data_IF_737233404954
#
_entry.id   IF_737233404954
#
_cell.length_a   1.000
_cell.length_b   1.000
_cell.length_c   1.000
_cell.angle_alpha   90.00
_cell.angle_beta   90.00
_cell.angle_gamma   90.00
#
_symmetry.space_group_name_H-M   'P 1'
#
loop_
_entity.id
_entity.type
_entity.pdbx_description
1 polymer ?
#
# COMPACT_ATOMS: atom_id res chain seq x y z
N UNK A 1 -10.49 -33.30 -17.59
CA UNK A 1 -9.59 -32.63 -17.48
C UNK A 1 -9.77 -32.13 -16.00
N UNK A 2 -8.50 -31.48 -15.09
CA UNK A 2 -8.94 -31.17 -13.81
C UNK A 2 -9.59 -29.83 -13.72
N UNK A 3 -10.70 -29.09 -13.12
CA UNK A 3 -11.46 -28.09 -13.08
C UNK A 3 -10.04 -26.86 -13.08
N UNK A 4 -10.05 -25.79 -13.38
CA UNK A 4 -9.64 -24.57 -13.22
C UNK A 4 -10.26 -23.93 -11.63
N UNK A 5 -8.84 -23.29 -10.86
CA UNK A 5 -9.88 -22.89 -9.48
C UNK A 5 -9.25 -21.39 -9.58
N UNK A 6 -10.44 -20.55 -9.74
CA UNK A 6 -10.76 -19.11 -9.55
C UNK A 6 -9.62 -18.64 -8.59
N UNK A 7 -8.95 -17.29 -8.99
CA UNK A 7 -8.05 -16.79 -7.92
C UNK A 7 -8.33 -15.32 -8.43
N UNK A 8 -7.72 -14.73 -6.88
CA UNK A 8 -8.30 -13.14 -6.93
C UNK A 8 -6.99 -12.53 -5.75
N UNK A 9 -6.13 -12.01 -7.06
CA UNK A 9 -5.14 -11.30 -5.73
C UNK A 9 -5.21 -9.83 -5.76
N UNK A 10 -5.48 -9.66 -5.02
CA UNK A 10 -5.61 -7.59 -4.45
C UNK A 10 -4.51 -7.32 -4.22
N UNK A 11 -3.48 -6.45 -4.79
CA UNK A 11 -1.77 -5.62 -4.73
C UNK A 11 -2.61 -4.08 -4.07
N UNK A 12 -1.89 -3.38 -3.48
CA UNK A 12 -2.39 -1.94 -2.92
C UNK A 12 -3.30 -1.58 -4.02
N UNK A 13 -3.44 -1.00 -4.94
CA UNK A 13 -4.49 -0.25 -6.24
C UNK A 13 -4.96 -0.97 -7.06
N UNK A 14 -4.72 -2.01 -7.32
CA UNK A 14 -5.26 -3.21 -8.49
C UNK A 14 -5.53 -4.40 -7.93
N UNK A 15 -7.11 -5.23 -8.38
CA UNK A 15 -7.64 -6.36 -8.14
C UNK A 15 -7.16 -7.21 -9.83
N UNK A 16 -6.69 -8.71 -9.50
CA UNK A 16 -6.04 -9.46 -10.25
C UNK A 16 -6.77 -10.91 -10.32
N UNK A 17 -7.43 -11.09 -11.86
CA UNK A 17 -8.29 -12.42 -11.63
C UNK A 17 -7.53 -13.60 -12.41
N UNK A 18 -7.19 -14.68 -11.97
CA UNK A 18 -6.83 -16.29 -13.08
C UNK A 18 -7.46 -17.13 -12.50
N UNK A 19 -7.29 -17.87 -13.28
CA UNK A 19 -7.44 -19.50 -12.94
C UNK A 19 -6.15 -20.08 -13.02
N UNK A 20 -6.09 -20.85 -12.00
CA UNK A 20 -4.72 -21.58 -11.89
C UNK A 20 -5.81 -23.11 -12.21
N UNK A 21 -4.67 -24.22 -12.35
CA UNK A 21 -4.50 -25.54 -12.21
C UNK A 21 -4.42 -26.06 -10.93
N UNK A 22 -4.96 -27.18 -10.39
CA UNK A 22 -5.01 -27.84 -9.07
C UNK A 22 -3.69 -28.06 -8.79
N UNK A 23 -2.65 -28.47 -10.06
CA UNK A 23 -0.85 -28.86 -9.61
C UNK A 23 0.02 -27.17 -9.64
N UNK A 24 -0.76 -26.50 -10.22
CA UNK A 24 -0.13 -24.82 -10.05
C UNK A 24 0.77 -24.71 -8.35
N UNK A 25 1.72 -24.45 -8.56
CA UNK A 25 2.51 -23.92 -7.29
C UNK A 25 2.44 -22.43 -6.85
N UNK A 26 2.93 -22.40 -5.81
CA UNK A 26 2.66 -20.55 -5.06
C UNK A 26 3.79 -20.16 -6.06
N UNK A 27 4.86 -20.53 -6.42
CA UNK A 27 6.11 -19.96 -7.31
C UNK A 27 5.48 -19.35 -8.72
N UNK A 28 4.67 -20.14 -8.82
CA UNK A 28 4.03 -19.84 -10.45
C UNK A 28 3.21 -18.87 -10.31
N UNK A 29 2.04 -19.04 -9.26
CA UNK A 29 0.94 -17.89 -9.04
C UNK A 29 1.67 -16.89 -8.78
N UNK A 30 2.49 -16.87 -7.76
CA UNK A 30 3.32 -15.28 -7.72
C UNK A 30 4.11 -14.86 -9.14
N UNK A 31 4.97 -15.77 -9.69
CA UNK A 31 5.49 -15.34 -11.01
C UNK A 31 4.44 -14.47 -12.09
N UNK A 32 3.13 -15.27 -11.75
CA UNK A 32 2.19 -14.66 -12.58
C UNK A 32 1.61 -13.60 -12.33
N UNK A 33 1.49 -12.96 -11.26
CA UNK A 33 1.33 -11.73 -10.81
C UNK A 33 2.15 -10.58 -11.11
N UNK A 34 3.32 -10.89 -10.37
CA UNK A 34 4.47 -9.91 -10.82
C UNK A 34 5.06 -9.48 -12.16
N UNK A 35 4.45 -10.97 -13.19
CA UNK A 35 4.65 -10.66 -14.39
C UNK A 35 3.59 -9.48 -14.91
N UNK A 36 2.25 -9.61 -14.57
CA UNK A 36 1.55 -8.54 -14.92
C UNK A 36 1.00 -7.05 -14.41
N UNK A 37 2.33 -7.14 -13.26
CA UNK A 37 2.27 -5.71 -12.83
C UNK A 37 3.65 -5.05 -12.75
N UNK A 38 4.40 -5.89 -13.96
CA UNK A 38 5.65 -5.54 -14.60
C UNK A 38 6.90 -5.28 -13.21
N UNK A 39 6.79 -5.53 -11.57
CA UNK A 39 7.61 -6.00 -11.25
C UNK A 39 8.50 -6.81 -11.37
N UNK A 40 9.96 -6.16 -10.54
CA UNK A 40 11.36 -7.48 -10.58
C UNK A 40 11.80 -7.64 -9.26
N UNK A 41 11.72 -6.17 -8.40
CA UNK A 41 12.38 -6.28 -7.36
C UNK A 41 11.33 -7.64 -6.08
N UNK A 42 11.63 -8.75 -6.60
CA UNK A 42 10.25 -9.59 -6.24
C UNK A 42 10.67 -9.90 -4.24
N UNK A 43 11.78 -9.93 -4.30
CA UNK A 43 12.07 -10.72 -2.65
C UNK A 43 11.73 -9.66 -1.88
N UNK A 44 11.41 -8.66 -1.77
CA UNK A 44 10.44 -8.23 -0.77
C UNK A 44 8.96 -8.07 -0.91
N UNK A 45 8.16 -9.14 -1.28
CA UNK A 45 6.58 -9.14 -1.80
C UNK A 45 6.73 -10.90 -1.35
N UNK A 46 5.11 -10.75 -1.15
CA UNK A 46 4.34 -12.36 -0.93
C UNK A 46 2.84 -12.31 -0.67
N UNK A 47 2.69 -13.83 -1.28
CA UNK A 47 1.09 -13.50 -1.23
C UNK A 47 0.53 -14.23 0.04
N UNK A 48 -0.25 -12.96 0.79
CA UNK A 48 -0.97 -13.35 1.95
C UNK A 48 -2.29 -13.72 1.37
N UNK A 49 -3.09 -14.91 2.58
CA UNK A 49 -4.33 -15.64 2.44
C UNK A 49 -4.30 -15.41 4.17
N UNK A 50 -6.15 -15.62 3.68
CA UNK A 50 -6.84 -16.38 5.37
C UNK A 50 -6.83 -17.81 5.16
N UNK A 51 -6.09 -18.71 5.87
CA UNK A 51 -5.83 -19.90 6.17
C UNK A 51 -7.50 -20.27 6.88
N UNK A 52 -7.68 -21.76 6.93
CA UNK A 52 -8.92 -21.89 7.55
C UNK A 52 -9.32 -22.17 8.75
N UNK A 53 -8.49 -21.56 10.06
CA UNK A 53 -8.52 -21.16 11.46
C UNK A 53 -9.01 -19.45 11.27
N UNK A 54 -8.60 -18.69 10.19
CA UNK A 54 -8.98 -17.00 10.17
C UNK A 54 -7.65 -16.95 10.45
N UNK A 55 -6.54 -17.12 10.45
CA UNK A 55 -4.67 -16.31 10.67
C UNK A 55 -4.62 -16.20 9.19
N UNK A 56 -4.02 -14.76 9.28
CA UNK A 56 -3.33 -14.61 8.18
C UNK A 56 -1.96 -14.71 8.20
N UNK A 57 -2.10 -15.91 6.50
CA UNK A 57 -0.82 -16.72 6.31
C UNK A 57 -0.18 -16.46 5.06
N UNK A 58 1.69 -16.37 4.95
CA UNK A 58 2.38 -16.20 3.78
C UNK A 58 1.58 -17.48 2.91
N UNK A 59 1.55 -17.70 1.43
CA UNK A 59 1.69 -18.69 0.69
C UNK A 59 3.12 -19.35 0.39
N UNK A 60 3.17 -20.65 0.54
CA UNK A 60 4.55 -20.99 0.54
C UNK A 60 5.14 -21.09 -1.06
N UNK A 61 6.20 -20.88 -1.54
CA UNK A 61 6.16 -20.75 -3.00
C UNK A 61 6.35 -22.12 -3.62
N UNK A 62 6.76 -23.41 -2.79
CA UNK A 62 7.73 -24.10 -3.18
C UNK A 62 6.31 -25.59 -2.94
N UNK A 63 5.30 -24.84 -2.52
CA UNK A 63 4.17 -26.08 -2.49
C UNK A 63 3.14 -25.53 -3.72
N UNK A 64 2.35 -26.93 -3.89
CA UNK A 64 1.01 -26.28 -4.76
C UNK A 64 0.09 -25.72 -3.85
N UNK A 65 -0.56 -24.34 -4.13
CA UNK A 65 -1.69 -23.34 -3.94
C UNK A 65 -2.49 -24.37 -2.90
N UNK A 66 -3.11 -25.47 -4.05
CA UNK A 66 -4.24 -26.63 -3.38
C UNK A 66 -4.04 -27.15 -1.88
N UNK A 67 -2.68 -27.37 -1.91
CA UNK A 67 -1.92 -28.39 -1.21
C UNK A 67 -1.58 -27.59 0.45
N UNK A 68 -1.99 -26.34 0.68
CA UNK A 68 -2.13 -24.96 1.58
C UNK A 68 -3.23 -25.18 2.16
N UNK A 69 -3.37 -25.00 3.26
CA UNK A 69 -5.16 -24.53 4.30
C UNK A 69 -5.52 -23.43 4.09
N UNK A 70 -5.73 -23.02 2.82
CA UNK A 70 -6.53 -21.79 2.37
C UNK A 70 -7.67 -21.79 2.69
N UNK A 71 -8.66 -21.27 3.25
CA UNK A 71 -10.18 -20.89 3.23
C UNK A 71 -10.77 -21.16 2.02
N UNK A 72 -11.46 -22.13 1.88
CA UNK A 72 -12.09 -22.60 0.42
C UNK A 72 -13.07 -22.14 0.08
N UNK A 73 -12.62 -20.62 -0.38
CA UNK A 73 -13.85 -19.40 -1.51
C UNK A 73 -13.37 -19.81 -2.65
N UNK A 74 -14.50 -19.16 -3.20
CA UNK A 74 -14.44 -18.53 -5.17
C UNK A 74 -14.91 -17.68 -5.38
N UNK A 75 -13.95 -17.14 -5.68
CA UNK A 75 -12.45 -17.42 -6.12
C UNK A 75 -11.73 -17.46 -4.75
N UNK A 76 -10.47 -18.15 -5.03
CA UNK A 76 -9.65 -18.22 -3.80
C UNK A 76 -9.23 -16.30 -3.76
N UNK A 77 -8.74 -15.71 -2.47
CA UNK A 77 -8.85 -14.77 -1.93
C UNK A 77 -6.85 -14.75 -1.76
N UNK A 78 -6.50 -13.87 -2.47
CA UNK A 78 -4.74 -13.42 -2.19
C UNK A 78 -4.23 -12.21 -1.98
N UNK A 79 -4.24 -11.38 -0.97
CA UNK A 79 -3.64 -9.77 -1.00
C UNK A 79 -2.09 -10.12 -1.45
N UNK A 80 -1.24 -9.36 -2.38
CA UNK A 80 -0.28 -9.06 -3.00
C UNK A 80 0.47 -7.84 -2.10
N UNK A 81 1.62 -8.17 -1.02
CA UNK A 81 1.67 -7.16 0.04
C UNK A 81 3.70 -7.29 0.13
N UNK A 82 4.07 -6.54 0.64
CA UNK A 82 5.38 -6.56 1.26
C UNK A 82 5.47 -7.27 2.39
N UNK A 83 6.36 -8.47 2.41
CA UNK A 83 6.39 -9.05 3.80
C UNK A 83 8.12 -8.81 3.88
N UNK A 84 8.87 -8.14 3.35
CA UNK A 84 10.44 -7.64 3.81
C UNK A 84 10.62 -6.26 3.41
N UNK A 85 11.03 -5.46 5.07
CA UNK A 85 11.13 -4.06 4.18
C UNK A 85 12.95 -4.11 4.38
N UNK A 86 13.04 -3.13 3.34
CA UNK A 86 14.55 -2.85 3.11
C UNK A 86 14.90 -1.75 4.15
N UNK A 87 16.65 -1.87 4.46
CA UNK A 87 17.04 -1.01 5.37
C UNK A 87 17.40 0.69 5.09
N UNK A 88 17.14 0.93 3.76
CA UNK A 88 17.40 2.22 3.37
C UNK A 88 16.18 2.16 1.73
N UNK A 89 14.97 2.72 2.15
CA UNK A 89 14.13 2.52 1.00
C UNK A 89 14.56 3.53 -0.09
N UNK A 90 15.50 4.66 0.48
CA UNK A 90 15.93 5.90 -0.45
C UNK A 90 17.11 5.26 -1.94
N UNK A 91 17.95 3.82 -0.86
CA UNK A 91 18.90 3.41 -1.90
C UNK A 91 18.37 1.84 -2.64
N UNK A 92 17.76 1.03 -1.43
CA UNK A 92 17.30 0.21 -2.30
C UNK A 92 16.43 -0.08 -3.20
N UNK A 93 14.88 0.37 -3.28
CA UNK A 93 13.66 0.61 -4.42
C UNK A 93 14.07 1.18 -5.40
N UNK A 94 14.03 0.75 -5.96
CA UNK A 94 15.03 1.07 -7.75
C UNK A 94 13.52 1.49 -9.05
N UNK A 95 12.62 0.92 -8.64
CA UNK A 95 11.70 0.58 -9.39
C UNK A 95 10.41 1.14 -8.77
N UNK A 96 9.64 2.29 -9.72
CA UNK A 96 8.49 3.00 -9.28
C UNK A 96 7.17 2.33 -8.47
N UNK A 97 7.03 0.77 -9.37
CA UNK A 97 5.75 0.00 -9.09
C UNK A 97 6.44 0.06 -7.66
N UNK A 98 7.26 -0.62 -7.42
CA UNK A 98 7.81 -0.96 -6.21
C UNK A 98 7.91 0.20 -4.74
N UNK A 99 8.35 1.18 -4.90
CA UNK A 99 8.37 2.19 -4.31
C UNK A 99 6.73 2.80 -3.83
N UNK A 100 5.96 2.64 -5.13
CA UNK A 100 4.31 2.95 -5.29
C UNK A 100 3.72 1.89 -4.22
N UNK A 101 3.61 0.48 -4.14
CA UNK A 101 3.34 -0.65 -3.57
C UNK A 101 3.79 -0.16 -2.12
N UNK A 102 5.01 -0.16 -1.58
CA UNK A 102 5.86 -0.07 -0.27
C UNK A 102 4.79 1.35 0.24
N UNK A 103 4.40 2.82 -0.66
CA UNK A 103 4.12 3.79 0.05
C UNK A 103 2.75 3.47 0.37
N UNK A 104 1.76 3.08 -0.51
CA UNK A 104 0.73 2.42 -0.30
C UNK A 104 0.23 1.78 0.96
N UNK A 105 1.06 0.84 1.24
CA UNK A 105 0.88 -0.15 2.30
C UNK A 105 1.34 0.45 3.83
N UNK A 106 2.24 1.26 3.78
CA UNK A 106 2.97 2.13 4.77
C UNK A 106 2.03 3.14 5.36
N UNK A 107 1.35 3.97 4.47
CA UNK A 107 0.56 4.60 4.53
C UNK A 107 -0.90 4.18 4.97
N UNK A 108 -1.09 2.71 4.49
CA UNK A 108 -2.35 2.29 4.96
C UNK A 108 -2.35 2.13 6.19
N UNK A 109 -0.87 1.41 7.20
CA UNK A 109 -0.51 1.06 8.29
C UNK A 109 -0.46 1.86 9.27
N UNK A 110 0.12 3.66 8.49
CA UNK A 110 -0.44 4.54 9.13
C UNK A 110 -1.67 5.18 9.67
N UNK A 111 -2.12 4.92 8.83
CA UNK A 111 -3.77 5.26 8.98
C UNK A 111 -4.67 4.80 9.51
N UNK A 112 -4.05 3.33 10.04
CA UNK A 112 -5.13 2.19 9.86
C UNK A 112 -4.43 2.39 12.19
N UNK A 113 -3.48 3.44 12.27
CA UNK A 113 -2.63 3.26 13.72
C UNK A 113 -1.95 1.84 13.94
N UNK A 114 -1.88 0.75 12.86
CA UNK A 114 -1.17 -0.23 12.98
C UNK A 114 0.70 0.37 12.95
N UNK A 115 0.98 1.30 12.38
CA UNK A 115 2.06 1.94 12.47
C UNK A 115 1.94 3.13 13.73
N UNK A 116 2.83 3.31 14.62
CA UNK A 116 2.48 4.42 15.38
C UNK A 116 3.03 6.10 14.45
N UNK A 117 2.30 7.09 14.83
CA UNK A 117 3.11 8.06 13.92
C UNK A 117 2.58 9.09 14.89
N UNK A 118 3.80 9.72 15.29
CA UNK A 118 3.47 11.26 16.23
C UNK A 118 2.63 12.15 15.52
N UNK A 119 1.57 13.47 15.95
CA UNK A 119 1.07 14.16 15.31
C UNK A 119 1.81 14.70 14.03
N UNK A 120 2.94 15.42 14.60
CA UNK A 120 3.79 16.37 13.54
C UNK A 120 3.87 15.88 12.04
N UNK A 121 4.18 14.56 12.25
CA UNK A 121 5.05 13.56 11.39
C UNK A 121 3.52 13.10 10.53
N UNK A 122 2.65 12.59 11.25
CA UNK A 122 1.59 12.43 10.47
C UNK A 122 0.88 13.17 9.48
N UNK A 123 1.05 15.23 10.11
CA UNK A 123 0.84 15.79 9.17
C UNK A 123 1.38 15.99 7.66
N UNK A 124 2.37 15.92 8.20
CA UNK A 124 3.70 15.84 7.03
C UNK A 124 3.57 14.61 6.14
N UNK A 125 3.78 13.99 6.57
CA UNK A 125 3.10 12.33 6.12
C UNK A 125 2.17 12.65 4.98
N UNK A 126 0.95 13.29 5.89
CA UNK A 126 -0.25 13.31 5.26
C UNK A 126 -0.31 14.80 3.54
N UNK A 127 0.76 15.37 3.72
CA UNK A 127 1.02 16.25 2.97
C UNK A 127 1.60 16.06 1.45
N UNK A 128 2.75 14.81 1.86
CA UNK A 128 3.17 14.32 0.96
C UNK A 128 2.54 13.20 0.13
N UNK A 129 1.43 12.42 0.50
CA UNK A 129 0.66 12.11 0.26
C UNK A 129 -0.58 12.66 -0.44
N UNK A 130 -0.48 14.09 -0.29
CA UNK A 130 -1.81 14.60 -0.91
C UNK A 130 -1.23 14.93 -2.54
N UNK A 131 0.49 15.68 -2.20
CA UNK A 131 1.30 15.66 -3.18
C UNK A 131 1.43 14.41 -4.42
N UNK A 132 1.56 13.07 -3.97
CA UNK A 132 1.68 11.88 -4.57
C UNK A 132 0.35 11.86 -5.34
N UNK A 133 -0.84 12.31 -4.77
CA UNK A 133 -2.17 11.85 -5.58
C UNK A 133 -2.22 13.23 -6.49
N UNK A 134 -2.64 14.37 -6.17
CA UNK A 134 -2.92 15.67 -6.54
C UNK A 134 -1.96 16.07 -7.98
N UNK A 135 -0.23 16.12 -7.03
CA UNK A 135 0.38 16.38 -8.06
C UNK A 135 0.51 18.28 -7.28
N UNK A 136 1.05 18.87 -7.89
CA UNK A 136 1.26 20.53 -7.71
C UNK A 136 0.14 21.13 -7.46
N UNK A 137 -0.03 21.72 -6.18
CA UNK A 137 -1.40 22.67 -5.34
C UNK A 137 -1.31 23.96 -6.63
N UNK A 138 -2.31 23.56 -7.03
CA UNK A 138 -2.34 25.00 -7.58
C UNK A 138 -3.94 25.50 -7.05
N UNK A 139 -3.90 26.72 -6.80
CA UNK A 139 -5.25 27.22 -6.03
C UNK A 139 -6.34 27.73 -6.95
N UNK A 140 -6.20 27.70 -8.19
CA UNK A 140 -8.04 27.64 -8.93
C UNK A 140 -8.36 26.15 -8.89
N UNK A 141 -7.77 25.32 -9.11
CA UNK A 141 -8.20 23.29 -8.82
C UNK A 141 -8.39 23.16 -7.83
N UNK A 142 -7.46 22.84 -7.07
CA UNK A 142 -7.60 22.90 -5.29
C UNK A 142 -8.46 24.15 -4.13
N UNK A 143 -9.59 23.67 -4.42
CA UNK A 143 -10.86 24.72 -3.49
C UNK A 143 -11.33 24.08 -2.54
N UNK A 144 -11.39 25.26 -1.46
CA UNK A 144 -11.59 25.16 -0.18
C UNK A 144 -12.72 23.56 -0.27
N UNK A 145 -11.66 22.40 0.63
CA UNK A 145 -12.88 21.33 0.74
C UNK A 145 -12.30 19.68 -0.19
N UNK A 146 -11.34 20.23 -1.09
CA UNK A 146 -10.65 19.38 -2.11
C UNK A 146 -10.45 17.85 -1.19
N UNK A 147 -9.97 18.18 -0.04
CA UNK A 147 -9.50 17.14 0.68
C UNK A 147 -10.65 16.11 1.83
N UNK A 148 -11.69 16.50 1.59
CA UNK A 148 -13.33 16.24 1.90
C UNK A 148 -12.95 14.42 1.83
N UNK A 149 -12.80 13.66 0.75
CA UNK A 149 -13.06 12.46 0.75
C UNK A 149 -11.48 12.05 0.86
N UNK A 150 -10.05 12.32 1.07
CA UNK A 150 -9.10 11.83 1.72
C UNK A 150 -8.98 11.35 3.22
N UNK A 151 -8.56 10.31 3.41
CA UNK A 151 -8.03 10.22 4.87
C UNK A 151 -6.32 10.50 5.36
N UNK A 152 -6.37 11.62 5.96
CA UNK A 152 -5.29 12.27 5.60
C UNK A 152 -4.35 12.07 7.32
N UNK A 153 -5.10 11.58 8.18
CA UNK A 153 -4.03 11.65 9.23
C UNK A 153 -4.96 10.34 9.96
N UNK A 154 -4.13 9.78 10.92
CA UNK A 154 -4.87 8.44 11.92
C UNK A 154 -5.97 9.09 12.81
N UNK A 155 -6.59 8.42 12.68
CA UNK A 155 -8.42 8.91 13.94
C UNK A 155 -7.61 9.47 15.04
N UNK A 156 -6.80 8.85 15.61
CA UNK A 156 -6.23 9.21 17.11
C UNK A 156 -5.76 10.47 16.92
N UNK A 157 -4.48 11.16 16.01
CA UNK A 157 -4.11 12.39 16.26
C UNK A 157 -5.43 13.36 16.09
N UNK A 158 -6.38 13.13 15.09
CA UNK A 158 -7.60 13.79 15.20
C UNK A 158 -7.81 14.18 16.33
N UNK A 159 -8.65 12.88 16.99
CA UNK A 159 -8.98 12.90 18.24
C UNK A 159 -7.95 13.74 19.56
N UNK A 160 -6.82 13.63 19.29
CA UNK A 160 -5.85 14.39 20.33
C UNK A 160 -6.22 16.08 20.09
N UNK A 161 -6.09 16.50 19.23
CA UNK A 161 -6.22 18.07 19.04
C UNK A 161 -7.77 18.14 18.77
N UNK A 162 -8.07 19.72 19.36
CA UNK A 162 -9.29 20.50 19.39
C UNK A 162 -9.53 20.93 17.67
N UNK A 163 -9.06 20.32 16.64
CA UNK A 163 -8.93 20.88 15.45
C UNK A 163 -10.59 20.31 14.87
N UNK A 164 -11.03 20.89 14.04
CA UNK A 164 -11.77 20.61 13.21
C UNK A 164 -11.68 20.47 11.70
N UNK A 165 -12.50 19.23 10.88
CA UNK A 165 -11.81 18.71 9.59
C UNK A 165 -11.17 19.84 9.23
N UNK A 166 -11.51 20.57 8.77
CA UNK A 166 -11.64 22.11 8.17
C UNK A 166 -10.25 22.47 8.11
N UNK A 167 -10.00 22.63 9.36
CA UNK A 167 -8.52 23.07 10.13
C UNK A 167 -7.67 22.30 10.10
N UNK A 168 -7.76 20.81 9.72
CA UNK A 168 -6.85 19.65 9.47
C UNK A 168 -6.87 19.86 8.27
N UNK A 169 -7.24 20.14 6.87
CA UNK A 169 -7.12 19.97 5.62
C UNK A 169 -6.69 21.81 5.63
N UNK A 170 -6.70 22.47 5.92
CA UNK A 170 -6.11 23.90 6.22
C UNK A 170 -4.21 23.47 6.09
N UNK A 171 -4.21 22.76 7.22
CA UNK A 171 -2.83 22.74 7.85
C UNK A 171 -1.69 22.10 6.74
N UNK A 172 -2.74 20.67 6.32
CA UNK A 172 -2.19 19.64 5.11
C UNK A 172 -2.06 20.72 3.99
N UNK A 173 -3.01 21.86 3.93
CA UNK A 173 -2.82 22.33 2.03
C UNK A 173 -1.74 23.45 2.30
N UNK A 174 -1.28 24.14 3.46
CA UNK A 174 -0.16 24.81 3.75
C UNK A 174 1.04 24.20 3.06
N UNK A 175 1.19 22.82 3.52
CA UNK A 175 2.59 22.00 3.46
C UNK A 175 2.34 21.63 1.66
N UNK A 176 1.50 21.32 1.50
CA UNK A 176 1.01 20.87 -0.08
C UNK A 176 0.88 21.63 -1.20
N UNK A 177 1.33 23.38 -0.36
CA UNK A 177 1.59 24.26 -1.68
C UNK A 177 3.24 24.37 -1.29
N UNK A 178 4.09 24.04 -0.35
CA UNK A 178 5.36 24.02 0.06
C UNK A 178 6.57 22.90 -0.95
N UNK A 179 5.49 21.61 -1.71
CA UNK A 179 5.80 20.63 -2.49
C UNK A 179 6.26 21.20 -3.86
N UNK A 180 5.54 22.35 -4.49
CA UNK A 180 5.58 22.49 -5.41
C UNK A 180 6.56 22.51 -6.43
N UNK A 181 6.78 21.71 -7.72
CA UNK A 181 7.75 21.26 -8.58
C UNK A 181 8.19 19.63 -8.22
N UNK A 182 7.48 19.04 -6.54
CA UNK A 182 7.93 17.97 -6.10
C UNK A 182 7.14 16.89 -7.56
N UNK A 183 7.94 16.20 -8.28
CA UNK A 183 7.48 14.74 -8.84
C UNK A 183 6.46 13.56 -7.69
N UNK A 184 5.60 13.23 -8.58
CA UNK A 184 4.50 12.58 -7.50
C UNK A 184 5.53 11.31 -7.03
N UNK A 185 6.42 10.36 -7.89
CA UNK A 185 7.57 9.41 -7.66
C UNK A 185 8.02 9.77 -6.33
N UNK A 186 8.97 11.19 -6.63
CA UNK A 186 9.43 11.59 -5.40
C UNK A 186 8.69 11.76 -4.14
N UNK A 187 7.48 12.35 -3.70
CA UNK A 187 6.79 12.53 -3.13
C UNK A 187 6.57 11.39 -2.54
N UNK A 188 6.07 10.00 -3.06
CA UNK A 188 6.15 8.74 -2.73
C UNK A 188 7.41 8.22 -1.43
N UNK A 189 8.49 8.73 -2.48
CA UNK A 189 9.75 8.12 -1.87
C UNK A 189 10.23 8.85 -0.68
N UNK A 190 10.02 10.20 -0.52
CA UNK A 190 10.27 11.60 0.56
C UNK A 190 9.37 10.58 1.58
N UNK A 191 7.91 10.47 1.24
CA UNK A 191 6.94 9.86 2.35
C UNK A 191 7.49 8.59 3.18
N UNK A 192 8.01 7.71 2.73
CA UNK A 192 9.08 6.28 2.75
C UNK A 192 10.32 6.34 3.67
N UNK A 193 10.52 7.67 3.04
CA UNK A 193 12.18 8.20 3.98
C UNK A 193 11.67 8.98 5.02
N UNK A 194 10.88 9.04 5.65
CA UNK A 194 10.59 9.99 7.04
C UNK A 194 9.43 8.49 7.88
N UNK A 195 8.87 7.80 7.12
CA UNK A 195 8.37 6.58 7.71
C UNK A 195 8.99 5.31 8.09
N UNK A 196 9.93 5.26 7.43
CA UNK A 196 11.24 4.13 7.65
C UNK A 196 12.00 4.52 9.22
N UNK A 197 11.61 5.67 9.71
CA UNK A 197 12.24 6.25 11.37
C UNK A 197 11.46 5.79 11.94
N UNK A 198 9.78 5.96 11.72
CA UNK A 198 8.97 5.26 12.56
C UNK A 198 9.45 4.18 13.83
N UNK A 199 9.29 4.15 15.07
CA UNK A 199 8.86 3.80 16.06
C UNK A 199 8.07 2.37 15.61
#
# INVERSE_FOLDING_TARGET
MPKPVNVRVTTMDAELEFAIQPNTTGKQLFDQVVKTIGLREVWYFGLQYMDNKGFSTWLKLEKKVSAQEIRKENPLQFKFRSKFFPEDVSVELIQDITQKLFFLQVKEGILSDEIYCPPETAVLLGSYAVQSKFGDYNKELHKAGYLNSERLVPQRVMDQHKLSREQWEERIQVWHAEHGGMLKENAMLEYLKIAQDLE
#
